data_IF_081309600118
#
_entry.id   IF_081309600118
#
_cell.length_a   1.000
_cell.length_b   1.000
_cell.length_c   1.000
_cell.angle_alpha   90.00
_cell.angle_beta   90.00
_cell.angle_gamma   90.00
#
_symmetry.space_group_name_H-M   'P 1'
#
loop_
_entity.id
_entity.type
_entity.pdbx_description
1 polymer ?
#
# COMPACT_ATOMS: atom_id res chain seq x y z
N UNK A 1 -3.44 -20.28 -26.79
CA UNK A 1 -4.25 -19.71 -26.14
C UNK A 1 -4.35 -18.73 -25.43
N UNK A 2 -4.87 -17.43 -25.73
CA UNK A 2 -4.79 -16.12 -25.13
C UNK A 2 -5.11 -15.71 -24.21
N UNK A 3 -4.03 -15.29 -23.53
CA UNK A 3 -4.64 -14.90 -21.47
C UNK A 3 -5.26 -13.66 -21.67
N UNK A 4 -6.77 -13.45 -21.29
CA UNK A 4 -6.90 -11.91 -20.44
C UNK A 4 -7.00 -12.13 -18.94
N UNK A 5 -6.62 -13.00 -17.88
CA UNK A 5 -6.90 -13.00 -16.76
C UNK A 5 -6.56 -11.70 -16.00
N UNK A 6 -5.58 -10.46 -16.80
CA UNK A 6 -5.63 -9.32 -16.28
C UNK A 6 -6.92 -8.69 -15.70
N UNK A 7 -7.75 -8.62 -16.25
CA UNK A 7 -9.28 -8.46 -16.38
C UNK A 7 -10.49 -8.74 -15.49
N UNK A 8 -9.69 -10.25 -15.27
CA UNK A 8 -10.89 -10.77 -14.45
C UNK A 8 -11.10 -10.27 -12.88
N UNK A 9 -10.55 -9.56 -12.30
CA UNK A 9 -11.29 -8.87 -11.10
C UNK A 9 -11.35 -7.38 -11.37
N UNK A 10 -12.54 -6.46 -11.73
CA UNK A 10 -12.82 -4.98 -12.23
C UNK A 10 -13.57 -4.98 -11.10
N UNK A 11 -13.58 -3.95 -10.24
CA UNK A 11 -14.75 -3.42 -9.32
C UNK A 11 -15.76 -1.93 -9.83
N UNK A 12 -16.54 -2.46 -10.08
CA UNK A 12 -17.56 -0.89 -10.49
C UNK A 12 -18.89 -0.96 -9.51
N UNK A 13 -18.58 0.87 -9.21
CA UNK A 13 -19.50 1.19 -7.93
C UNK A 13 -20.89 0.97 -8.04
N UNK A 14 -21.19 1.66 -9.38
CA UNK A 14 -22.32 1.70 -9.88
C UNK A 14 -23.19 0.59 -10.83
N UNK A 15 -22.37 -0.74 -10.68
CA UNK A 15 -22.66 -1.83 -11.36
C UNK A 15 -23.92 -1.91 -11.26
N UNK A 16 -25.00 -1.64 -12.60
CA UNK A 16 -26.63 -2.07 -12.22
C UNK A 16 -27.08 -3.75 -12.28
N UNK A 17 -26.54 -4.63 -13.06
CA UNK A 17 -26.59 -5.57 -12.80
C UNK A 17 -26.01 -6.09 -11.78
N UNK A 18 -25.49 -5.74 -10.25
CA UNK A 18 -25.37 -6.38 -8.97
C UNK A 18 -26.24 -5.28 -8.28
N UNK A 19 -27.90 -6.02 -8.21
CA UNK A 19 -28.63 -4.57 -7.26
C UNK A 19 -29.55 -5.78 -6.52
N UNK A 20 -30.26 -5.39 -5.84
CA UNK A 20 -31.40 -6.19 -5.06
C UNK A 20 -32.45 -5.47 -5.31
N UNK A 21 -33.93 -6.23 -5.15
CA UNK A 21 -34.93 -5.23 -5.22
C UNK A 21 -35.72 -4.92 -3.98
N UNK A 22 -34.97 -5.14 -3.13
CA UNK A 22 -35.17 -4.56 -1.49
C UNK A 22 -34.45 -3.47 -1.22
N UNK A 23 -33.25 -3.19 -2.10
CA UNK A 23 -31.95 -2.10 -1.27
C UNK A 23 -32.43 -0.73 -2.33
N UNK A 24 -31.97 0.29 -2.37
CA UNK A 24 -32.19 1.28 -2.74
C UNK A 24 -30.82 1.68 -3.69
N UNK A 25 -31.10 1.49 -4.73
CA UNK A 25 -29.80 1.43 -5.67
C UNK A 25 -29.12 2.52 -5.98
N UNK A 26 -29.53 3.60 -5.50
CA UNK A 26 -28.81 5.16 -5.89
C UNK A 26 -28.14 5.29 -3.88
N UNK A 27 -28.46 4.94 -3.15
CA UNK A 27 -27.87 4.48 -1.64
C UNK A 27 -26.72 4.01 -1.75
N UNK A 28 -26.99 2.45 -2.48
CA UNK A 28 -25.96 1.43 -2.36
C UNK A 28 -24.63 1.98 -3.30
N UNK A 29 -24.96 2.24 -4.72
CA UNK A 29 -23.92 3.01 -5.33
C UNK A 29 -22.90 4.19 -4.65
N UNK A 30 -23.53 5.10 -3.65
CA UNK A 30 -22.78 5.78 -3.08
C UNK A 30 -21.88 5.48 -2.15
N UNK A 31 -22.71 4.32 -1.75
CA UNK A 31 -21.77 3.63 -0.54
C UNK A 31 -21.25 2.58 -0.79
N UNK A 32 -21.24 2.16 -1.90
CA UNK A 32 -19.59 1.47 -2.75
C UNK A 32 -18.70 2.05 -3.27
N UNK A 33 -19.33 3.29 -3.98
CA UNK A 33 -18.37 4.07 -4.00
C UNK A 33 -17.57 4.81 -2.98
N UNK A 34 -17.63 5.26 -2.14
CA UNK A 34 -17.64 5.57 -0.25
C UNK A 34 -16.33 4.37 -0.07
N UNK A 35 -16.99 3.71 -0.02
CA UNK A 35 -16.82 2.52 1.11
C UNK A 35 -15.56 2.24 -0.23
N UNK A 36 -15.20 2.44 -1.17
CA UNK A 36 -13.97 2.20 -1.89
C UNK A 36 -13.24 3.15 -1.61
N UNK A 37 -13.18 4.45 -2.04
CA UNK A 37 -12.38 5.55 -1.55
C UNK A 37 -11.62 5.37 0.00
N UNK A 38 -12.07 5.22 0.75
CA UNK A 38 -11.92 4.72 2.23
C UNK A 38 -10.61 3.87 1.98
N UNK A 39 -11.24 3.00 1.69
CA UNK A 39 -10.22 2.12 1.07
C UNK A 39 -8.55 2.14 0.47
N UNK A 40 -8.58 3.04 -0.65
CA UNK A 40 -7.73 3.78 -1.09
C UNK A 40 -7.27 4.83 -0.22
N UNK A 41 -7.43 5.45 0.37
CA UNK A 41 -7.04 6.57 1.67
C UNK A 41 -6.41 5.51 2.83
N UNK A 42 -7.16 4.72 3.02
CA UNK A 42 -6.27 3.88 4.13
C UNK A 42 -5.05 3.45 3.71
N UNK A 43 -5.01 3.12 2.62
CA UNK A 43 -4.06 1.67 1.98
C UNK A 43 -2.62 3.18 1.74
N UNK A 44 -3.40 4.19 0.82
CA UNK A 44 -2.48 5.28 0.93
C UNK A 44 -1.71 5.90 1.93
N UNK A 45 -2.36 6.14 3.37
CA UNK A 45 -1.61 6.26 4.73
C UNK A 45 -0.80 5.02 4.94
N UNK A 46 -0.93 4.07 5.13
CA UNK A 46 -0.42 3.27 5.37
C UNK A 46 0.73 3.04 4.79
N UNK A 47 0.74 3.40 3.10
CA UNK A 47 2.04 3.40 2.30
C UNK A 47 3.14 4.54 2.68
N UNK A 48 2.39 5.63 3.32
CA UNK A 48 3.30 6.84 3.41
C UNK A 48 3.80 6.92 5.32
N UNK A 49 3.36 6.09 5.91
CA UNK A 49 3.85 5.70 7.22
C UNK A 49 4.94 4.73 7.61
N UNK A 50 4.52 3.97 6.13
CA UNK A 50 6.03 2.66 6.14
C UNK A 50 6.85 3.47 5.22
N UNK A 51 6.70 4.31 4.51
CA UNK A 51 7.47 4.99 3.52
C UNK A 51 8.45 6.09 4.58
N UNK A 52 8.10 6.59 5.65
CA UNK A 52 8.73 7.37 6.70
C UNK A 52 9.66 7.43 7.73
N UNK A 53 8.43 5.87 8.24
CA UNK A 53 9.34 4.85 8.93
C UNK A 53 10.97 4.40 8.32
N UNK A 54 10.53 3.37 7.05
CA UNK A 54 12.10 3.41 6.13
C UNK A 54 12.67 4.41 6.12
N UNK A 55 12.72 5.28 6.03
CA UNK A 55 13.68 6.48 6.17
C UNK A 55 13.86 6.87 7.38
N UNK A 56 13.35 6.80 8.17
CA UNK A 56 13.79 7.31 9.52
C UNK A 56 14.38 5.93 10.03
N UNK A 57 14.53 4.61 10.02
CA UNK A 57 14.95 3.72 10.40
C UNK A 57 16.36 3.94 9.43
N UNK A 58 16.44 3.68 7.92
CA UNK A 58 17.82 3.89 7.50
C UNK A 58 18.32 5.43 7.93
N UNK A 59 18.01 6.43 8.05
CA UNK A 59 18.85 7.40 8.94
C UNK A 59 19.39 6.94 10.09
N UNK A 60 18.72 6.51 10.89
CA UNK A 60 19.60 5.87 12.21
C UNK A 60 20.21 4.94 11.97
N UNK A 61 20.04 3.91 10.94
CA UNK A 61 21.20 2.79 10.94
C UNK A 61 23.17 3.98 10.21
N UNK A 62 22.15 4.43 9.46
CA UNK A 62 23.63 5.43 8.97
C UNK A 62 24.28 6.34 10.13
N UNK A 63 23.80 6.22 11.24
CA UNK A 63 24.08 7.15 12.36
C UNK A 63 25.09 6.45 13.31
N UNK A 64 24.21 5.23 13.53
CA UNK A 64 25.04 4.28 14.71
C UNK A 64 25.79 3.38 14.04
N UNK A 65 25.78 3.28 13.01
CA UNK A 65 26.83 2.71 11.75
C UNK A 65 28.24 3.37 11.73
N UNK A 66 28.09 4.54 11.92
CA UNK A 66 29.40 5.55 11.61
C UNK A 66 29.78 5.36 13.07
N UNK A 67 28.78 5.83 14.51
CA UNK A 67 29.42 5.71 16.04
C UNK A 67 29.98 4.34 16.26
N UNK A 68 29.39 2.98 15.52
CA UNK A 68 30.16 1.71 15.88
C UNK A 68 31.56 1.93 15.37
N UNK A 69 31.89 2.12 14.06
CA UNK A 69 33.08 1.85 13.38
C UNK A 69 34.33 3.03 14.01
N UNK A 70 33.47 4.33 14.35
CA UNK A 70 34.45 5.09 15.41
C UNK A 70 35.06 4.76 16.55
N UNK A 71 34.00 4.04 17.32
CA UNK A 71 34.30 3.73 18.72
C UNK A 71 34.36 2.27 19.29
N UNK A 72 34.19 1.47 18.15
CA UNK A 72 34.47 0.00 18.34
C UNK A 72 33.21 -0.67 19.92
N UNK A 73 32.27 0.27 19.97
CA UNK A 73 31.84 0.27 21.33
C UNK A 73 30.21 -1.14 20.99
N UNK A 74 30.36 -2.17 22.13
CA UNK A 74 30.07 -3.45 22.00
C UNK A 74 28.07 -2.90 21.97
N UNK A 75 27.92 -1.54 22.49
CA UNK A 75 26.29 -1.10 22.65
C UNK A 75 25.83 -0.86 21.30
N UNK A 76 26.85 -0.06 20.39
CA UNK A 76 26.06 0.50 19.35
C UNK A 76 26.54 -0.69 18.41
N UNK A 77 26.92 -1.85 18.62
CA UNK A 77 26.31 -2.88 17.76
C UNK A 77 25.16 -3.74 18.21
N UNK A 78 25.21 -3.76 19.29
CA UNK A 78 23.69 -4.65 19.52
C UNK A 78 22.07 -3.41 19.03
N UNK A 79 22.88 -2.40 18.86
CA UNK A 79 21.56 -1.26 18.65
C UNK A 79 21.69 -1.43 16.64
N UNK A 80 22.59 -1.48 15.75
CA UNK A 80 22.62 -1.61 14.84
C UNK A 80 22.22 -3.19 14.64
N UNK A 81 22.36 -4.35 15.05
CA UNK A 81 21.90 -5.59 14.67
C UNK A 81 19.91 -5.48 15.14
N UNK A 82 19.51 -4.55 16.37
CA UNK A 82 18.15 -4.16 16.23
C UNK A 82 17.36 -3.13 15.29
N UNK A 83 18.08 -2.53 14.94
CA UNK A 83 17.84 -1.67 13.65
C UNK A 83 17.75 -2.53 12.32
N UNK A 84 18.68 -3.36 12.16
CA UNK A 84 18.54 -4.18 11.09
C UNK A 84 17.53 -5.46 11.22
N UNK A 85 17.25 -6.08 12.27
CA UNK A 85 16.05 -6.66 12.40
C UNK A 85 14.47 -5.98 12.03
N UNK A 86 14.37 -4.56 12.13
CA UNK A 86 13.11 -3.79 12.01
C UNK A 86 13.63 -3.24 10.96
N UNK A 87 14.51 -3.01 10.13
CA UNK A 87 14.45 -2.57 8.61
C UNK A 87 13.92 -3.79 7.97
N UNK A 88 14.57 -5.28 8.01
CA UNK A 88 13.92 -6.70 7.58
C UNK A 88 12.48 -6.59 7.80
N UNK A 89 11.95 -6.01 8.77
CA UNK A 89 10.54 -6.33 9.20
C UNK A 89 9.70 -5.05 8.33
N UNK A 90 10.46 -4.44 8.08
CA UNK A 90 9.84 -2.59 7.48
C UNK A 90 9.86 -3.70 5.88
N UNK A 91 11.09 -4.12 5.30
CA UNK A 91 10.83 -4.61 4.11
C UNK A 91 9.98 -5.70 3.74
N UNK A 92 9.80 -6.75 5.07
CA UNK A 92 8.58 -7.57 4.49
C UNK A 92 6.90 -7.31 4.80
N UNK A 93 6.82 -5.89 5.42
CA UNK A 93 5.64 -5.43 5.54
C UNK A 93 5.60 -4.42 4.57
N UNK A 94 6.18 -4.37 3.73
CA UNK A 94 6.37 -3.64 1.91
C UNK A 94 6.08 -4.52 0.81
N UNK A 95 6.40 -5.34 1.05
CA UNK A 95 6.32 -6.53 0.49
C UNK A 95 4.48 -7.37 0.16
N UNK A 96 4.16 -7.22 1.28
CA UNK A 96 2.87 -7.70 1.87
C UNK A 96 2.10 -6.79 1.37
N UNK A 97 2.50 -5.37 1.83
CA UNK A 97 1.73 -4.28 0.54
C UNK A 97 1.62 -4.25 -0.56
N UNK A 98 2.28 -4.36 -0.74
CA UNK A 98 2.68 -4.82 -2.72
C UNK A 98 1.65 -5.89 -3.12
N UNK A 99 1.85 -7.02 -2.27
CA UNK A 99 1.06 -8.11 -3.01
C UNK A 99 -0.37 -7.72 -2.74
N UNK A 100 -1.06 -6.81 -1.86
CA UNK A 100 -2.74 -6.62 -1.70
C UNK A 100 -2.94 -5.35 -3.00
N UNK A 101 -1.94 -4.28 -3.37
CA UNK A 101 -1.95 -3.65 -3.90
C UNK A 101 -1.93 -4.31 -5.42
N UNK A 102 -1.43 -5.60 -5.86
CA UNK A 102 -1.29 -6.26 -6.96
C UNK A 102 -2.77 -7.05 -7.23
N UNK A 103 -3.36 -7.58 -5.81
CA UNK A 103 -4.58 -8.43 -5.72
C UNK A 103 -5.46 -7.36 -5.80
N UNK A 104 -5.97 -6.06 -5.49
CA UNK A 104 -7.07 -5.28 -5.68
C UNK A 104 -7.87 -5.42 -6.69
N UNK A 105 -8.89 -5.13 -6.76
CA UNK A 105 -9.80 -5.07 -8.08
C UNK A 105 -9.50 -3.49 -9.13
N UNK A 106 -9.45 -3.88 -9.96
CA UNK A 106 -9.48 -2.92 -10.99
C UNK A 106 -10.60 -1.95 -11.48
N UNK A 107 -10.01 -0.47 -10.62
CA UNK A 107 -11.31 0.60 -10.84
C UNK A 107 -11.21 1.76 -11.58
N UNK A 108 -11.80 2.33 -11.76
CA UNK A 108 -11.68 3.53 -12.66
C UNK A 108 -10.23 4.53 -12.86
N UNK A 109 -9.54 4.50 -10.93
CA UNK A 109 -8.82 5.10 -11.17
C UNK A 109 -7.34 4.41 -11.44
N UNK A 110 -7.09 2.86 -11.47
CA UNK A 110 -6.21 2.37 -11.50
C UNK A 110 -6.18 1.80 -12.66
N UNK A 111 -7.03 1.34 -13.66
CA UNK A 111 -7.17 1.02 -15.05
C UNK A 111 -6.58 2.52 -16.14
N UNK A 112 -6.75 3.53 -16.12
CA UNK A 112 -5.99 4.12 -16.33
C UNK A 112 -5.79 6.00 -15.68
N UNK A 113 -5.42 6.65 -16.81
CA UNK A 113 -5.48 8.23 -16.33
C UNK A 113 -6.45 9.11 -17.79
N UNK A 114 -6.01 10.22 -17.22
CA UNK A 114 -7.09 11.46 -18.35
C UNK A 114 -5.63 11.05 -19.27
N UNK A 115 -5.70 10.90 -20.37
CA UNK A 115 -4.46 11.43 -21.86
C UNK A 115 -4.48 12.62 -22.35
N UNK A 116 -5.44 13.02 -22.51
CA UNK A 116 -5.72 14.35 -22.94
C UNK A 116 -7.39 15.14 -22.65
N UNK A 117 -7.24 16.49 -22.55
CA UNK A 117 -8.10 17.35 -22.30
C UNK A 117 -8.43 18.62 -22.98
N UNK A 118 -9.28 18.64 -23.84
CA UNK A 118 -9.69 20.08 -24.69
C UNK A 118 -9.86 21.30 -24.01
#
# INVERSE_FOLDING_TARGET
MVDYSKWKSIEISDDEDDTHPNIDTASLFRWRHQARVERMDEMQKSRQELREQMKETEKQLKEVSLKAKASDDNEAKEKLKKLESEKKELEDKELELEKKEKTLPWNVDTISKEGWSK
#
